data_IF_503829516475
#
_entry.id   IF_503829516475
#
_cell.length_a   1.000
_cell.length_b   1.000
_cell.length_c   1.000
_cell.angle_alpha   90.00
_cell.angle_beta   90.00
_cell.angle_gamma   90.00
#
_symmetry.space_group_name_H-M   'P 1'
#
loop_
_entity.id
_entity.type
_entity.pdbx_description
1 polymer ?
#
# COMPACT_ATOMS: atom_id res chain seq x y z
N UNK A 1 -4.28 2.00 23.76
CA UNK A 1 -4.76 2.97 23.06
C UNK A 1 -5.51 1.97 22.27
N UNK A 2 -6.81 2.26 22.04
CA UNK A 2 -6.98 1.59 20.39
C UNK A 2 -7.22 2.16 19.11
N UNK A 3 -6.80 1.87 18.19
CA UNK A 3 -6.49 2.18 16.49
C UNK A 3 -7.29 1.33 15.97
N UNK A 4 -7.88 2.20 14.51
CA UNK A 4 -8.75 1.44 13.48
C UNK A 4 -7.33 1.80 12.54
N UNK A 5 -7.23 1.03 11.95
CA UNK A 5 -6.72 1.51 10.56
C UNK A 5 -7.01 0.46 9.55
N UNK A 6 -6.93 1.47 8.07
CA UNK A 6 -7.19 0.90 6.76
C UNK A 6 -5.70 1.00 5.99
N UNK A 7 -4.75 0.30 5.96
CA UNK A 7 -3.60 0.93 5.60
C UNK A 7 -3.45 0.12 3.91
N UNK A 8 -4.17 -0.27 3.28
CA UNK A 8 -4.15 -0.72 1.89
C UNK A 8 -5.69 -0.19 0.91
N UNK A 9 -4.84 1.03 0.21
CA UNK A 9 -5.93 1.83 -0.84
C UNK A 9 -5.68 2.17 -1.82
N UNK A 10 -5.94 2.92 -2.84
CA UNK A 10 -5.27 3.56 -3.80
C UNK A 10 -5.71 4.92 -3.65
N UNK A 11 -5.30 5.70 -4.93
CA UNK A 11 -5.65 7.12 -5.01
C UNK A 11 -6.04 6.82 -6.60
N UNK A 12 -6.57 8.48 -6.83
CA UNK A 12 -7.04 9.02 -8.65
C UNK A 12 -6.33 8.45 -9.34
N UNK A 13 -4.36 8.46 -8.92
CA UNK A 13 -3.88 7.66 -10.22
C UNK A 13 -3.97 6.04 -10.60
N UNK A 14 -4.91 5.28 -9.22
CA UNK A 14 -4.67 4.40 -10.18
C UNK A 14 -5.69 4.01 -10.92
N UNK A 15 -5.96 3.08 -12.11
CA UNK A 15 -7.28 2.67 -12.57
C UNK A 15 -8.25 1.79 -11.78
N UNK A 16 -9.55 2.14 -12.46
CA UNK A 16 -10.81 2.01 -11.93
C UNK A 16 -11.23 2.08 -10.52
N UNK A 17 -10.25 3.65 -10.43
CA UNK A 17 -10.47 3.74 -9.07
C UNK A 17 -11.44 5.03 -9.11
N UNK A 18 -11.65 6.15 -8.35
CA UNK A 18 -12.83 7.28 -7.79
C UNK A 18 -11.69 8.61 -8.30
N UNK A 19 -12.33 9.76 -9.10
CA UNK A 19 -11.13 10.60 -9.51
C UNK A 19 -11.65 11.96 -8.06
N UNK A 20 -12.25 11.34 -7.17
CA UNK A 20 -12.13 12.06 -5.67
C UNK A 20 -11.30 10.90 -4.81
N UNK A 21 -10.74 9.84 -5.15
CA UNK A 21 -9.96 9.25 -4.17
C UNK A 21 -8.21 9.75 -4.11
N UNK A 22 -8.40 11.17 -3.63
CA UNK A 22 -7.42 11.79 -2.97
C UNK A 22 -7.32 12.11 -1.36
N UNK A 23 -6.34 13.09 -1.26
CA UNK A 23 -6.13 13.24 0.49
C UNK A 23 -6.71 13.15 1.09
N UNK A 24 -8.12 14.70 0.77
CA UNK A 24 -9.37 15.46 1.48
C UNK A 24 -9.95 14.41 1.80
N UNK A 25 -10.49 14.04 0.21
CA UNK A 25 -11.65 13.09 0.90
C UNK A 25 -11.39 11.40 1.82
N UNK A 26 -10.29 11.00 1.63
CA UNK A 26 -9.43 9.94 2.22
C UNK A 26 -9.67 10.49 4.24
N UNK A 27 -9.02 11.56 4.27
CA UNK A 27 -9.16 12.19 5.36
C UNK A 27 -10.43 12.61 6.18
N UNK A 28 -11.57 12.46 5.02
CA UNK A 28 -13.03 12.73 5.26
C UNK A 28 -13.97 11.38 5.89
N UNK A 29 -13.76 10.38 4.96
CA UNK A 29 -13.89 9.29 4.92
C UNK A 29 -13.69 8.84 6.10
N UNK A 30 -12.55 8.76 6.19
CA UNK A 30 -11.90 8.15 7.59
C UNK A 30 -12.53 8.71 9.00
N UNK A 31 -12.90 10.11 8.93
CA UNK A 31 -13.42 10.50 10.11
C UNK A 31 -14.84 9.78 9.54
N UNK A 32 -15.41 10.09 8.84
CA UNK A 32 -16.77 9.54 9.01
C UNK A 32 -17.08 7.60 9.32
N UNK A 33 -16.04 7.15 8.98
CA UNK A 33 -15.90 5.46 9.31
C UNK A 33 -15.47 5.05 10.53
N UNK A 34 -14.92 6.71 11.48
CA UNK A 34 -13.59 6.17 13.19
C UNK A 34 -12.67 5.29 12.53
N UNK A 35 -12.18 5.83 11.07
CA UNK A 35 -10.53 4.91 10.53
C UNK A 35 -9.76 6.25 11.71
N UNK A 36 -8.00 5.76 12.33
CA UNK A 36 -7.38 6.45 12.78
C UNK A 36 -6.20 6.69 11.69
N UNK A 37 -5.68 5.35 11.02
CA UNK A 37 -4.68 5.35 10.73
C UNK A 37 -4.90 5.22 9.38
N UNK A 38 -4.68 5.89 8.27
CA UNK A 38 -5.36 5.40 6.20
C UNK A 38 -3.90 5.12 5.98
N UNK A 39 -3.37 3.99 4.92
CA UNK A 39 -2.51 3.88 4.12
C UNK A 39 -2.69 5.20 3.09
N UNK A 40 -2.07 5.78 2.46
CA UNK A 40 -1.97 6.78 1.07
C UNK A 40 -2.15 6.39 0.04
N UNK A 41 -2.03 4.83 -0.13
CA UNK A 41 -2.27 4.46 -2.03
C UNK A 41 -0.96 4.85 -2.43
N UNK A 42 -0.57 4.11 -3.75
CA UNK A 42 -0.01 4.21 -4.60
C UNK A 42 1.12 5.04 -4.39
N UNK A 43 2.34 4.90 -3.45
CA UNK A 43 3.51 5.54 -3.45
C UNK A 43 4.95 5.05 -4.31
N UNK A 44 4.43 4.37 -4.88
CA UNK A 44 5.16 4.34 -6.04
C UNK A 44 4.80 5.06 -7.01
N UNK A 45 3.90 5.83 -7.27
CA UNK A 45 3.65 6.78 -8.50
C UNK A 45 4.26 8.52 -8.39
N UNK A 46 4.70 8.96 -9.24
CA UNK A 46 5.70 10.15 -8.81
C UNK A 46 4.76 11.27 -8.68
N UNK A 47 3.68 11.42 -9.27
CA UNK A 47 1.98 12.21 -9.56
C UNK A 47 1.67 12.34 -8.22
N UNK A 48 1.57 11.43 -7.58
CA UNK A 48 1.23 10.89 -6.28
C UNK A 48 2.03 11.68 -5.14
N UNK A 49 3.09 11.16 -5.74
CA UNK A 49 4.15 11.40 -4.56
C UNK A 49 4.68 13.11 -4.69
N UNK A 50 3.88 13.90 -5.48
CA UNK A 50 4.52 15.15 -5.57
C UNK A 50 3.16 15.74 -4.59
N UNK A 51 1.89 15.21 -5.21
CA UNK A 51 0.74 15.58 -4.00
C UNK A 51 0.83 15.43 -2.40
N UNK A 52 1.12 14.34 -2.47
CA UNK A 52 1.28 14.08 -0.80
C UNK A 52 2.66 14.93 -0.52
N UNK A 53 3.90 14.81 -1.07
CA UNK A 53 4.86 16.01 -0.55
C UNK A 53 4.23 17.36 -0.42
N UNK A 54 2.87 18.11 -1.46
CA UNK A 54 2.78 19.55 -0.96
C UNK A 54 1.19 19.51 0.05
N UNK A 55 0.65 18.26 0.44
CA UNK A 55 -0.63 18.63 1.06
C UNK A 55 -0.23 17.64 2.87
N UNK A 56 0.63 16.60 2.68
CA UNK A 56 1.05 16.28 4.04
C UNK A 56 2.18 16.44 4.72
N UNK A 57 2.47 16.95 5.47
CA UNK A 57 3.20 17.01 7.05
C UNK A 57 3.44 16.28 8.28
N UNK A 58 4.45 15.44 8.38
CA UNK A 58 4.82 15.07 9.47
C UNK A 58 4.03 15.11 11.17
N UNK A 59 3.51 13.71 11.46
CA UNK A 59 2.41 14.21 12.34
C UNK A 59 3.62 13.72 13.59
N UNK A 60 3.64 12.54 13.64
CA UNK A 60 4.25 11.24 14.50
C UNK A 60 4.82 10.03 13.88
N UNK A 61 6.20 9.50 14.63
CA UNK A 61 7.13 8.77 13.90
C UNK A 61 6.73 7.83 12.80
N UNK A 62 6.91 8.35 11.64
CA UNK A 62 5.96 7.34 10.23
C UNK A 62 4.73 7.83 9.92
N UNK A 63 4.24 8.35 10.65
CA UNK A 63 3.18 9.18 10.40
C UNK A 63 2.73 10.39 9.90
N UNK A 64 1.78 10.97 9.39
CA UNK A 64 1.61 12.10 8.34
C UNK A 64 0.34 12.78 8.59
N UNK A 65 -0.15 14.05 8.62
CA UNK A 65 -1.57 14.78 8.70
C UNK A 65 -1.76 15.51 7.62
N UNK A 66 -2.57 15.57 7.31
CA UNK A 66 -3.31 16.48 5.79
C UNK A 66 -2.64 18.20 6.50
N UNK A 67 -2.32 19.13 5.61
CA UNK A 67 -2.15 20.59 6.69
C UNK A 67 -3.39 20.60 6.62
N UNK A 68 -3.46 22.01 7.69
CA UNK A 68 -4.33 22.54 8.08
C UNK A 68 -5.06 23.19 6.51
N UNK A 69 -4.57 24.04 5.92
CA UNK A 69 -5.33 24.54 4.76
C UNK A 69 -5.92 23.50 3.93
N UNK A 70 -5.70 22.24 3.62
CA UNK A 70 -6.32 21.49 2.70
C UNK A 70 -6.94 20.84 4.02
N UNK A 71 -7.01 20.64 5.25
CA UNK A 71 -8.06 19.85 5.93
C UNK A 71 -9.32 20.88 6.43
N UNK A 72 -9.20 21.93 6.66
CA UNK A 72 -10.26 23.08 6.68
C UNK A 72 -11.14 23.01 6.09
N UNK A 73 -11.18 22.89 4.26
CA UNK A 73 -11.53 22.74 3.64
C UNK A 73 -12.93 21.69 3.18
N UNK A 74 -12.51 20.60 3.31
CA UNK A 74 -13.47 19.41 3.70
C UNK A 74 -13.63 19.00 4.70
N UNK A 75 -13.55 19.34 5.97
CA UNK A 75 -13.19 19.46 7.99
C UNK A 75 -15.01 19.93 8.10
N UNK A 76 -15.56 20.91 6.95
CA UNK A 76 -16.89 21.20 6.94
C UNK A 76 -17.81 21.03 6.85
N UNK A 77 -17.34 19.76 5.93
CA UNK A 77 -18.53 18.46 5.27
C UNK A 77 -18.49 17.42 6.49
N UNK A 78 -17.73 17.57 7.39
CA UNK A 78 -18.27 16.28 8.10
C UNK A 78 -19.30 16.88 10.01
N UNK A 79 -19.77 15.71 9.85
CA UNK A 79 -20.70 16.08 10.68
C UNK A 79 -19.61 16.31 12.15
N UNK A 80 -20.32 17.46 13.27
CA UNK A 80 -19.23 17.17 14.07
C UNK A 80 -19.24 16.19 15.51
N UNK A 81 -20.24 15.25 15.01
CA UNK A 81 -20.18 13.96 15.87
C UNK A 81 -19.29 12.90 15.72
N UNK A 82 -17.93 13.15 14.10
CA UNK A 82 -17.32 12.02 13.66
C UNK A 82 -16.61 12.70 13.15
N UNK A 83 -15.99 14.13 13.85
CA UNK A 83 -14.88 14.78 14.15
C UNK A 83 -13.71 13.69 14.34
N UNK A 84 -12.60 13.40 14.34
CA UNK A 84 -11.56 12.68 14.71
C UNK A 84 -10.29 12.67 13.68
N UNK A 85 -9.35 12.38 14.87
CA UNK A 85 -7.94 12.24 14.81
C UNK A 85 -7.56 11.32 13.18
N UNK A 86 -6.74 11.81 12.45
CA UNK A 86 -6.67 11.04 11.44
C UNK A 86 -5.28 10.97 10.98
N UNK A 87 -4.52 10.21 10.87
CA UNK A 87 -2.84 9.69 10.35
C UNK A 87 -3.37 9.34 9.08
N UNK A 88 -1.89 9.61 8.33
CA UNK A 88 -1.45 8.59 6.92
C UNK A 88 -0.10 8.12 7.31
N UNK A 89 -0.09 6.98 6.49
CA UNK A 89 1.14 6.09 6.24
C UNK A 89 1.26 5.81 5.24
N UNK A 90 2.60 5.97 4.85
CA UNK A 90 2.82 6.14 3.61
C UNK A 90 2.92 4.51 2.68
N UNK A 91 2.25 4.03 2.13
CA UNK A 91 1.72 2.96 1.35
C UNK A 91 1.34 2.52 0.06
N UNK A 92 1.88 1.74 -0.56
CA UNK A 92 1.08 1.70 -1.99
C UNK A 92 1.25 -0.30 -2.75
N UNK A 93 0.41 -0.41 -2.92
CA UNK A 93 0.33 -1.82 -3.94
C UNK A 93 0.89 -1.70 -5.34
N UNK A 94 2.05 -2.78 -5.46
CA UNK A 94 2.86 -3.00 -6.55
C UNK A 94 2.34 -4.36 -7.25
N UNK A 95 2.26 -4.41 -8.59
CA UNK A 95 1.46 -5.82 -9.77
C UNK A 95 2.76 -6.53 -10.12
N UNK A 96 3.05 -7.42 -9.36
CA UNK A 96 4.62 -8.07 -10.03
C UNK A 96 3.81 -8.93 -10.64
N UNK A 97 4.17 -9.11 -12.15
CA UNK A 97 4.17 -10.41 -13.37
C UNK A 97 5.55 -10.93 -14.41
N UNK A 98 5.84 -11.98 -13.37
CA UNK A 98 7.15 -13.01 -13.77
C UNK A 98 6.97 -13.69 -14.15
N UNK A 99 7.98 -14.75 -14.66
CA UNK A 99 8.23 -15.99 -15.01
C UNK A 99 8.95 -17.00 -13.56
N UNK A 100 8.69 -17.81 -12.49
CA UNK A 100 9.12 -18.69 -11.91
C UNK A 100 8.64 -20.02 -11.46
N UNK A 101 9.43 -20.50 -11.57
CA UNK A 101 9.18 -22.55 -10.92
C UNK A 101 8.16 -22.92 -12.87
N UNK A 102 8.86 -22.55 -13.75
CA UNK A 102 7.50 -22.16 -14.92
C UNK A 102 6.22 -22.23 -15.54
N UNK A 103 6.15 -21.26 -14.33
CA UNK A 103 4.51 -20.80 -14.56
C UNK A 103 5.10 -18.97 -14.50
N UNK A 104 3.83 -18.10 -14.77
CA UNK A 104 3.43 -16.85 -15.12
C UNK A 104 3.16 -16.51 -13.62
N UNK A 105 3.60 -15.90 -12.73
CA UNK A 105 2.91 -15.71 -11.59
C UNK A 105 2.47 -14.18 -11.62
N UNK A 106 1.52 -13.89 -11.01
CA UNK A 106 0.88 -12.31 -10.88
C UNK A 106 0.15 -12.49 -9.23
N UNK A 107 1.12 -11.48 -8.94
CA UNK A 107 1.01 -10.77 -7.62
C UNK A 107 0.91 -10.07 -6.74
N UNK A 108 0.38 -9.12 -6.06
CA UNK A 108 0.32 -7.89 -5.72
C UNK A 108 0.86 -8.01 -4.14
N UNK A 109 1.57 -7.12 -3.86
CA UNK A 109 2.21 -6.70 -2.31
C UNK A 109 2.22 -5.23 -2.02
N UNK A 110 1.70 -5.71 -0.91
CA UNK A 110 1.62 -3.87 -0.18
C UNK A 110 2.96 -3.74 0.28
N UNK A 111 3.73 -2.51 0.07
CA UNK A 111 4.90 -1.59 0.48
C UNK A 111 4.87 -0.39 1.51
N UNK A 112 5.37 -0.09 2.27
CA UNK A 112 5.27 0.42 3.31
C UNK A 112 6.13 1.41 3.46
N UNK A 113 6.69 2.66 3.65
CA UNK A 113 8.04 3.69 3.70
C UNK A 113 7.64 4.32 4.71
N UNK A 114 9.02 4.94 5.74
CA UNK A 114 8.92 5.36 6.87
C UNK A 114 8.80 6.78 6.51
N UNK A 115 9.46 7.29 5.39
CA UNK A 115 9.53 8.95 5.26
C UNK A 115 9.23 9.23 3.28
N UNK A 116 9.33 10.05 3.28
CA UNK A 116 9.23 10.74 1.77
C UNK A 116 10.68 10.48 1.40
N UNK A 117 11.69 10.81 1.80
CA UNK A 117 13.00 10.01 1.51
C UNK A 117 13.38 8.76 1.20
N UNK A 118 12.81 7.84 1.80
CA UNK A 118 12.77 6.49 1.45
C UNK A 118 11.66 5.95 0.67
N UNK A 119 10.70 6.76 0.34
CA UNK A 119 9.88 6.52 -0.88
C UNK A 119 10.48 7.09 -2.27
N UNK A 120 11.11 8.12 -2.29
CA UNK A 120 11.80 8.76 -3.14
C UNK A 120 13.25 7.84 -3.88
N UNK A 121 13.81 7.10 -2.40
CA UNK A 121 14.93 5.97 -3.38
C UNK A 121 14.39 4.80 -3.44
N UNK A 122 12.81 4.45 -2.87
CA UNK A 122 11.90 3.16 -3.35
C UNK A 122 11.26 3.80 -4.95
N UNK A 123 11.31 4.61 -5.02
CA UNK A 123 10.92 4.72 -6.68
C UNK A 123 12.00 4.70 -7.51
N UNK A 124 12.83 5.27 -7.57
CA UNK A 124 14.27 5.35 -7.99
C UNK A 124 14.69 3.89 -8.20
N UNK A 125 14.64 3.12 -7.45
CA UNK A 125 14.36 1.48 -7.95
C UNK A 125 13.86 1.25 -8.85
N UNK A 126 12.52 1.34 -8.20
CA UNK A 126 11.38 0.72 -9.17
C UNK A 126 11.70 1.41 -10.52
N UNK A 127 12.02 2.77 -11.04
CA UNK A 127 11.82 3.67 -11.89
C UNK A 127 13.37 2.40 -13.64
N UNK A 128 13.85 2.13 -12.59
CA UNK A 128 15.10 1.28 -13.53
C UNK A 128 14.86 -0.01 -14.27
N UNK A 129 13.83 -0.90 -13.63
CA UNK A 129 12.82 -1.77 -13.99
C UNK A 129 11.83 -1.70 -14.42
N UNK A 130 10.72 -0.65 -14.42
CA UNK A 130 9.42 -0.74 -15.28
C UNK A 130 9.00 1.12 -14.61
N UNK A 131 7.59 0.80 -15.90
CA UNK A 131 7.27 2.22 -15.71
C UNK A 131 6.41 2.36 -14.55
N UNK A 132 6.79 3.43 -13.82
CA UNK A 132 5.71 3.88 -12.54
C UNK A 132 4.73 5.49 -12.63
N UNK A 133 4.85 4.67 -14.21
CA UNK A 133 3.96 6.38 -13.88
C UNK A 133 2.34 6.29 -14.72
N UNK A 134 2.69 5.09 -15.33
CA UNK A 134 1.10 5.27 -15.73
C UNK A 134 -0.05 4.85 -15.37
N UNK A 135 -0.05 4.38 -13.65
CA UNK A 135 -0.39 4.07 -13.19
C UNK A 135 -0.35 3.87 -11.33
N UNK A 136 -1.39 4.19 -10.78
CA UNK A 136 -1.04 4.14 -9.14
C UNK A 136 -0.37 3.05 -8.56
N UNK A 137 -1.27 1.69 -9.15
CA UNK A 137 -0.67 0.07 -8.99
C UNK A 137 0.60 -0.17 -10.15
N UNK A 138 1.85 0.75 -10.05
CA UNK A 138 2.79 -0.10 -11.22
C UNK A 138 2.71 -2.05 -11.57
N UNK A 139 2.24 -1.63 -12.98
CA UNK A 139 2.96 -3.12 -12.95
C UNK A 139 4.15 -3.80 -13.51
N UNK A 140 4.82 -4.24 -12.80
CA UNK A 140 6.31 -4.56 -12.76
C UNK A 140 6.83 -6.33 -13.52
N UNK A 141 7.55 -6.15 -14.03
CA UNK A 141 8.57 -7.41 -14.55
C UNK A 141 9.37 -8.09 -13.26
N UNK A 142 8.80 -8.16 -12.27
CA UNK A 142 9.64 -8.00 -11.24
C UNK A 142 9.34 -9.18 -9.82
N UNK A 143 10.28 -9.80 -9.49
CA UNK A 143 10.15 -11.22 -8.35
C UNK A 143 9.58 -10.53 -7.56
N UNK A 144 8.42 -10.89 -6.54
CA UNK A 144 7.89 -10.34 -5.59
C UNK A 144 9.25 -10.75 -3.86
N UNK A 145 9.58 -11.26 -3.81
CA UNK A 145 11.42 -11.70 -3.06
C UNK A 145 12.09 -10.73 -3.79
N UNK A 146 12.20 -10.23 -4.88
CA UNK A 146 13.30 -9.01 -5.42
C UNK A 146 13.03 -7.89 -4.68
N UNK A 147 10.97 -7.91 -4.81
CA UNK A 147 10.71 -6.58 -4.38
C UNK A 147 10.52 -6.15 -2.83
N UNK A 148 10.72 -7.40 -1.69
CA UNK A 148 10.93 -7.90 -0.80
C UNK A 148 12.17 -7.09 -0.27
N UNK A 149 13.57 -7.99 -1.25
CA UNK A 149 14.81 -7.20 -1.05
C UNK A 149 14.89 -5.22 -0.96
N UNK A 150 14.17 -4.54 -2.42
CA UNK A 150 14.38 -3.75 -2.41
C UNK A 150 13.97 -3.12 -1.73
N UNK A 151 13.04 -3.27 -0.58
CA UNK A 151 11.84 -2.15 0.48
C UNK A 151 12.83 -2.91 1.91
N UNK A 152 13.64 -3.86 1.87
CA UNK A 152 14.57 -3.70 2.95
C UNK A 152 15.69 -3.25 3.06
N UNK A 153 16.03 -3.44 1.63
CA UNK A 153 17.55 -2.19 1.45
C UNK A 153 17.18 -1.37 1.32
N UNK A 154 15.87 -0.40 0.98
CA UNK A 154 15.91 0.96 0.89
C UNK A 154 15.75 1.71 2.59
N UNK A 155 15.15 1.47 3.65
CA UNK A 155 14.77 1.13 4.85
C UNK A 155 14.90 0.46 5.67
N UNK A 156 15.36 0.32 6.76
CA UNK A 156 14.91 -0.60 7.64
C UNK A 156 13.74 -0.06 8.32
N UNK A 157 12.99 0.70 8.33
CA UNK A 157 11.94 0.33 8.54
C UNK A 157 10.78 0.65 7.75
N UNK A 158 11.38 -0.42 6.29
CA UNK A 158 10.38 -0.36 5.42
C UNK A 158 9.41 -1.61 5.50
N UNK A 159 8.08 -1.75 4.99
CA UNK A 159 7.86 -3.05 5.32
C UNK A 159 6.76 -3.50 4.13
N UNK A 160 6.66 -4.50 3.95
CA UNK A 160 5.50 -5.31 2.72
C UNK A 160 4.82 -6.53 3.36
N UNK A 161 3.54 -6.74 2.84
CA UNK A 161 2.74 -7.46 2.78
C UNK A 161 2.17 -7.71 1.88
N UNK A 162 1.82 -9.22 1.62
CA UNK A 162 1.57 -9.82 0.71
C UNK A 162 0.15 -9.46 0.03
N UNK A 163 -0.18 -9.06 -0.12
CA UNK A 163 -1.65 -8.30 -0.54
C UNK A 163 -3.24 -9.63 -0.99
N UNK A 164 -3.53 -9.45 -0.31
CA UNK A 164 -5.28 -10.34 -0.59
C UNK A 164 -4.84 -11.49 -1.05
N UNK A 165 -4.15 -12.42 -0.54
CA UNK A 165 -3.73 -13.43 -0.73
C UNK A 165 -4.20 -14.94 -0.74
N UNK A 166 -5.67 -14.59 -0.99
CA UNK A 166 -6.37 -15.66 -1.01
C UNK A 166 -7.58 -15.66 -2.62
N UNK A 167 -7.45 -13.85 -2.79
CA UNK A 167 -8.13 -13.94 -4.07
C UNK A 167 -7.67 -14.36 -6.08
N UNK A 168 -8.54 -15.55 -6.35
CA UNK A 168 -7.94 -16.11 -7.35
C UNK A 168 -7.61 -15.54 -8.82
N UNK A 169 -6.74 -14.37 -8.18
CA UNK A 169 -6.13 -13.60 -9.44
C UNK A 169 -4.95 -12.23 -8.39
N UNK A 170 -3.79 -12.38 -8.78
CA UNK A 170 -2.80 -11.09 -8.69
C UNK A 170 -2.64 -11.18 -6.93
N UNK A 171 -2.72 -13.12 -6.55
CA UNK A 171 -2.98 -13.25 -4.96
C UNK A 171 -1.65 -14.47 -4.72
N UNK A 172 -0.80 -14.24 -3.49
CA UNK A 172 -0.16 -15.40 -3.40
C UNK A 172 -0.55 -16.92 -3.15
N UNK A 173 -1.37 -17.15 -2.73
CA UNK A 173 -2.11 -18.16 -3.01
C UNK A 173 -3.46 -18.35 -3.53
N UNK A 174 -3.59 -17.53 -4.77
CA UNK A 174 -4.76 -17.54 -5.63
C UNK A 174 -4.82 -18.40 -6.74
N UNK A 175 -5.54 -19.23 -7.03
CA UNK A 175 -5.97 -20.28 -8.01
C UNK A 175 -5.55 -20.37 -9.30
N UNK A 176 -5.30 -19.32 -9.81
CA UNK A 176 -5.15 -19.16 -11.39
C UNK A 176 -3.22 -19.34 -11.88
N UNK A 177 -2.63 -18.46 -10.36
CA UNK A 177 -1.23 -18.10 -10.70
C UNK A 177 -0.32 -17.91 -9.68
N UNK A 178 -0.79 -18.39 -8.32
CA UNK A 178 -0.31 -18.23 -6.60
C UNK A 178 -0.17 -19.13 -6.63
N UNK A 179 1.47 -19.55 -5.97
CA UNK A 179 2.50 -20.44 -5.16
C UNK A 179 1.64 -21.21 -4.22
N UNK A 180 2.17 -22.04 -3.83
CA UNK A 180 1.67 -23.31 -2.85
C UNK A 180 1.85 -23.31 -1.75
N UNK A 181 3.09 -22.38 -1.72
CA UNK A 181 3.19 -22.01 -0.05
C UNK A 181 4.44 -20.34 -0.05
N UNK A 182 4.78 -20.02 1.09
CA UNK A 182 5.33 -18.78 1.42
C UNK A 182 6.38 -18.87 0.79
N UNK A 183 7.08 -19.99 1.01
CA UNK A 183 8.81 -20.18 0.84
C UNK A 183 9.11 -20.26 -0.19
N UNK A 184 7.93 -20.91 -1.03
CA UNK A 184 8.16 -20.71 -2.82
C UNK A 184 8.23 -19.51 -3.26
N UNK A 185 7.55 -18.79 -2.75
CA UNK A 185 7.42 -17.46 -3.20
C UNK A 185 8.62 -16.55 -3.10
N UNK A 186 9.18 -16.45 -1.23
CA UNK A 186 9.80 -15.78 -1.02
C UNK A 186 11.55 -16.09 -0.50
N UNK A 187 11.43 -17.52 -0.51
CA UNK A 187 12.61 -18.03 -0.24
C UNK A 187 13.62 -17.62 0.61
N UNK A 188 14.70 -17.33 0.65
CA UNK A 188 15.50 -17.07 1.68
C UNK A 188 15.25 -15.64 2.43
N UNK A 189 14.11 -14.81 1.78
CA UNK A 189 13.46 -13.67 2.67
C UNK A 189 12.04 -14.00 3.46
N UNK A 190 11.40 -14.86 3.50
CA UNK A 190 10.70 -15.32 4.00
C UNK A 190 10.39 -15.35 5.28
N UNK A 191 11.32 -15.27 5.95
CA UNK A 191 11.72 -14.72 7.23
C UNK A 191 11.22 -13.50 7.86
N UNK A 192 11.29 -12.47 6.38
CA UNK A 192 10.86 -10.95 7.02
C UNK A 192 9.15 -10.82 7.03
N UNK A 193 8.37 -12.07 6.42
CA UNK A 193 6.97 -11.94 5.77
C UNK A 193 6.44 -11.80 7.65
N UNK A 194 5.91 -11.05 8.36
CA UNK A 194 5.41 -10.99 9.53
C UNK A 194 4.09 -10.84 9.27
N UNK A 195 3.31 -10.38 8.68
CA UNK A 195 1.75 -10.33 8.08
C UNK A 195 1.13 -10.89 6.66
N UNK A 196 -0.23 -11.07 6.82
CA UNK A 196 -0.23 -11.68 5.13
C UNK A 196 -2.07 -11.02 5.42
N UNK A 197 -1.81 -10.14 4.01
CA UNK A 197 -3.58 -9.38 4.06
C UNK A 197 -4.61 -10.71 3.42
N UNK A 198 -5.46 -11.25 4.11
CA UNK A 198 -6.44 -11.86 4.45
C UNK A 198 -7.17 -11.63 2.75
N UNK A 199 -7.29 -10.42 2.48
CA UNK A 199 -8.48 -9.67 1.39
C UNK A 199 -9.98 -10.23 1.89
N UNK A 200 -10.50 -9.57 0.41
CA UNK A 200 -12.18 -10.30 0.90
C UNK A 200 -12.71 -11.84 0.20
N UNK A 201 -11.69 -12.36 0.14
CA UNK A 201 -12.08 -13.51 0.09
C UNK A 201 -11.68 -14.72 1.08
N UNK A 202 -11.39 -13.91 2.14
CA UNK A 202 -11.02 -14.86 3.53
C UNK A 202 -11.04 -14.67 4.86
N UNK A 203 -11.51 -14.96 5.60
CA UNK A 203 -11.79 -14.67 7.31
C UNK A 203 -10.62 -15.32 7.84
N UNK A 204 -10.62 -14.50 9.23
CA UNK A 204 -8.95 -15.18 10.20
C UNK A 204 -9.13 -16.50 10.64
N UNK A 205 -10.43 -17.03 10.54
CA UNK A 205 -10.57 -18.78 10.88
C UNK A 205 -10.15 -19.51 9.84
N UNK A 206 -10.37 -18.93 8.31
CA UNK A 206 -9.82 -19.79 7.37
C UNK A 206 -8.52 -20.13 7.60
N UNK A 207 -7.13 -19.58 7.80
CA UNK A 207 -6.16 -18.81 7.81
C UNK A 207 -5.64 -19.19 9.12
N UNK A 208 -5.94 -20.44 9.93
CA UNK A 208 -5.57 -20.57 11.28
C UNK A 208 -5.37 -21.96 11.30
N UNK A 209 -5.46 -22.34 9.95
CA UNK A 209 -5.61 -24.11 9.84
C UNK A 209 -4.26 -24.46 9.27
#
# INVERSE_FOLDING_TARGET
MKIVADIHLHSHFSRATSKNLNLEYLYKWAQLKGVHVVGTGDIAHPGWLEEMKNKLIPAEDGLFRLKEEFAKSIQAEVPKSCHGTVRFMLAGEISNIYKKNDKVRKIHNVVFMPSFDAVEKFQARLEKIGNIRADGRPILGLDSRDLLEIVLETDAQGHFIPAHIWTPWFALFGSMSGFDSIEECFEDLTGHIFALETGLSSDPPMNWR
#
